data_IF_514439624803
#
_entry.id   IF_514439624803
#
_cell.length_a   1.000
_cell.length_b   1.000
_cell.length_c   1.000
_cell.angle_alpha   90.00
_cell.angle_beta   90.00
_cell.angle_gamma   90.00
#
_symmetry.space_group_name_H-M   'P 1'
#
loop_
_entity.id
_entity.type
_entity.pdbx_description
1 polymer ?
#
# COMPACT_ATOMS: atom_id res chain seq x y z
N UNK A 1 8.51 18.06 10.86
CA UNK A 1 9.13 16.60 11.22
C UNK A 1 10.37 15.74 10.39
N UNK A 2 10.26 15.00 11.51
CA UNK A 2 12.02 14.13 10.75
C UNK A 2 11.36 13.17 9.15
N UNK A 3 12.23 13.35 8.65
CA UNK A 3 12.00 12.06 7.18
C UNK A 3 11.82 11.30 7.74
N UNK A 4 11.23 10.03 7.48
CA UNK A 4 10.88 9.10 7.33
C UNK A 4 10.82 8.30 6.26
N UNK A 5 12.06 7.12 6.25
CA UNK A 5 12.35 6.30 4.88
C UNK A 5 12.06 4.77 5.54
N UNK A 6 11.52 4.15 5.12
CA UNK A 6 11.54 2.54 5.34
C UNK A 6 12.54 1.50 4.31
N UNK A 7 13.49 1.44 4.66
CA UNK A 7 13.50 0.03 3.53
C UNK A 7 12.63 -1.08 2.91
N UNK A 8 11.84 -0.61 2.37
CA UNK A 8 10.54 -1.83 1.72
C UNK A 8 11.35 -2.56 0.82
N UNK A 9 10.90 -3.73 0.99
CA UNK A 9 11.24 -4.60 -0.15
C UNK A 9 10.68 -3.97 -1.36
N UNK A 10 11.48 -4.15 -2.55
CA UNK A 10 10.27 -3.49 -3.86
C UNK A 10 10.02 -4.75 -4.79
N UNK A 11 8.92 -5.42 -5.37
CA UNK A 11 8.51 -6.31 -6.24
C UNK A 11 7.61 -5.37 -7.18
N UNK A 12 7.99 -5.91 -8.96
CA UNK A 12 7.27 -5.50 -9.87
C UNK A 12 5.82 -6.62 -9.69
N UNK A 13 4.83 -6.40 -10.09
CA UNK A 13 3.45 -7.02 -10.36
C UNK A 13 3.92 -7.76 -11.39
N UNK A 14 3.55 -8.65 -11.47
CA UNK A 14 3.60 -9.73 -12.94
C UNK A 14 2.42 -10.12 -13.54
N UNK A 15 1.30 -9.98 -13.48
CA UNK A 15 -0.02 -9.39 -14.14
C UNK A 15 -0.11 -8.00 -14.46
N UNK A 16 -0.75 -7.38 -15.44
CA UNK A 16 -1.63 -6.24 -15.59
C UNK A 16 -1.97 -5.47 -14.52
N UNK A 17 -2.88 -6.08 -13.34
CA UNK A 17 -4.28 -6.07 -12.40
C UNK A 17 -3.90 -6.45 -11.46
N UNK A 18 -2.43 -7.29 -10.92
CA UNK A 18 -2.25 -7.51 -9.63
C UNK A 18 -1.55 -6.46 -8.46
N UNK A 19 -1.38 -5.03 -9.17
CA UNK A 19 -1.00 -4.32 -8.09
C UNK A 19 -0.91 -4.17 -6.91
N UNK A 20 -2.48 -4.74 -6.39
CA UNK A 20 -3.00 -5.02 -4.92
C UNK A 20 -2.07 -6.14 -4.71
N UNK A 21 -2.08 -7.17 -5.07
CA UNK A 21 -1.30 -8.27 -4.44
C UNK A 21 0.05 -7.99 -4.28
N UNK A 22 0.31 -7.62 -5.42
CA UNK A 22 1.80 -7.00 -5.00
C UNK A 22 2.33 -5.99 -4.27
N UNK A 23 1.21 -4.91 -3.72
CA UNK A 23 1.52 -4.12 -2.88
C UNK A 23 1.35 -5.05 -1.40
N UNK A 24 0.48 -5.80 -1.15
CA UNK A 24 0.02 -6.49 -0.13
C UNK A 24 1.72 -7.30 0.28
N UNK A 25 2.27 -7.79 -1.52
CA UNK A 25 3.21 -8.89 -0.54
C UNK A 25 4.59 -7.77 -0.21
N UNK A 26 4.79 -6.59 -0.91
CA UNK A 26 5.76 -5.75 -0.27
C UNK A 26 5.75 -5.57 1.26
N UNK A 27 4.32 -5.12 1.71
CA UNK A 27 4.52 -4.86 3.19
C UNK A 27 4.53 -6.29 4.17
N UNK A 28 4.21 -7.35 3.58
CA UNK A 28 4.53 -8.66 4.47
C UNK A 28 5.79 -8.93 4.32
N UNK A 29 6.23 -8.73 3.13
CA UNK A 29 8.28 -9.24 3.11
C UNK A 29 8.58 -8.07 4.11
N UNK A 30 8.39 -6.65 4.36
CA UNK A 30 8.83 -6.16 4.87
C UNK A 30 8.68 -6.53 6.12
N UNK A 31 7.37 -6.71 7.21
CA UNK A 31 6.91 -7.61 8.15
C UNK A 31 7.79 -8.47 8.49
N UNK A 32 8.25 -9.16 7.47
CA UNK A 32 9.05 -10.85 7.51
C UNK A 32 10.58 -10.46 8.13
N UNK A 33 11.13 -9.54 7.24
CA UNK A 33 12.34 -9.28 7.61
C UNK A 33 12.61 -8.40 9.06
N UNK A 34 11.58 -7.59 9.79
CA UNK A 34 11.84 -6.67 10.76
C UNK A 34 11.32 -8.05 11.80
N UNK A 35 10.47 -8.69 11.92
CA UNK A 35 10.39 -9.79 13.11
C UNK A 35 10.75 -11.02 12.79
N UNK A 36 11.26 -11.47 11.62
CA UNK A 36 11.45 -12.96 11.50
C UNK A 36 10.47 -14.14 11.11
N UNK A 37 9.08 -13.47 11.42
CA UNK A 37 7.89 -14.09 11.44
C UNK A 37 7.22 -14.20 10.24
N UNK A 38 6.51 -15.18 9.96
CA UNK A 38 5.50 -15.04 8.85
C UNK A 38 4.16 -15.30 9.23
N UNK A 39 3.66 -14.04 8.86
CA UNK A 39 2.37 -13.72 9.36
C UNK A 39 1.57 -13.75 7.77
N UNK A 40 0.44 -13.91 7.68
CA UNK A 40 -0.94 -14.13 6.57
C UNK A 40 -0.35 -13.70 5.27
N UNK A 41 -0.27 -13.96 4.14
CA UNK A 41 0.11 -13.51 2.87
C UNK A 41 -1.06 -14.61 2.44
N UNK A 42 -2.27 -14.57 2.55
CA UNK A 42 -3.01 -15.30 1.47
C UNK A 42 -3.97 -14.93 -0.03
N UNK A 43 -3.29 -15.17 -0.98
CA UNK A 43 -3.74 -14.72 -2.04
C UNK A 43 -5.70 -14.73 -2.01
N UNK A 44 -5.85 -13.97 -2.96
CA UNK A 44 -7.19 -13.92 -3.23
C UNK A 44 -7.32 -14.74 -4.84
N UNK A 45 -7.34 -16.23 -4.72
CA UNK A 45 -7.34 -17.05 -5.83
C UNK A 45 -8.13 -16.62 -7.05
N UNK A 46 -9.05 -16.13 -6.78
CA UNK A 46 -10.40 -16.27 -7.98
C UNK A 46 -9.62 -15.08 -8.81
N UNK A 47 -9.54 -13.98 -7.94
CA UNK A 47 -9.15 -12.72 -8.38
C UNK A 47 -7.54 -12.34 -9.00
N UNK A 48 -7.07 -12.82 -8.32
CA UNK A 48 -5.45 -13.76 -9.37
C UNK A 48 -5.48 -13.95 -10.08
N UNK A 49 -6.43 -15.05 -10.23
CA UNK A 49 -6.78 -15.96 -11.60
C UNK A 49 -7.09 -15.02 -12.49
N UNK A 50 -8.02 -13.58 -12.40
CA UNK A 50 -8.41 -13.19 -13.59
C UNK A 50 -7.30 -11.67 -14.03
N UNK A 51 -6.67 -11.42 -13.10
CA UNK A 51 -5.89 -10.35 -13.04
C UNK A 51 -4.78 -10.01 -14.01
N UNK A 52 -4.76 -10.92 -14.83
CA UNK A 52 -4.16 -10.51 -16.52
C UNK A 52 -5.64 -10.08 -17.21
N UNK A 53 -6.76 -9.48 -16.93
CA UNK A 53 -7.75 -9.05 -17.06
C UNK A 53 -8.47 -8.06 -16.70
N UNK A 54 -8.72 -8.38 -15.34
CA UNK A 54 -9.49 -7.32 -14.43
C UNK A 54 -8.98 -7.10 -13.32
N UNK A 55 -8.76 -5.99 -12.45
CA UNK A 55 -8.52 -5.93 -11.10
C UNK A 55 -9.59 -5.86 -9.99
N UNK A 56 -8.77 -5.85 -8.77
CA UNK A 56 -9.72 -5.78 -8.17
C UNK A 56 -10.81 -4.39 -8.07
N UNK A 57 -12.37 -4.57 -7.75
CA UNK A 57 -13.31 -3.61 -7.04
C UNK A 57 -12.71 -3.17 -6.15
N UNK A 58 -13.53 -2.31 -5.94
CA UNK A 58 -13.59 -1.95 -4.16
C UNK A 58 -14.09 -2.71 -3.08
N UNK A 59 -15.36 -3.14 -3.39
CA UNK A 59 -15.85 -3.98 -2.64
C UNK A 59 -15.31 -5.22 -2.03
N UNK A 60 -14.06 -5.86 -3.10
CA UNK A 60 -12.96 -6.66 -2.23
C UNK A 60 -12.05 -6.82 -1.99
N UNK A 61 -11.46 -4.90 -1.44
CA UNK A 61 -10.79 -4.88 -0.75
C UNK A 61 -10.81 -5.07 0.86
N UNK A 62 -12.51 -5.24 0.97
CA UNK A 62 -12.22 -5.68 2.25
C UNK A 62 -12.03 -7.59 2.52
N UNK A 63 -12.09 -8.07 1.47
CA UNK A 63 -12.36 -9.71 1.38
C UNK A 63 -10.04 -9.70 1.20
N UNK A 64 -9.15 -8.62 0.61
CA UNK A 64 -7.57 -8.89 0.39
C UNK A 64 -7.37 -8.21 1.86
N UNK A 65 -7.61 -7.12 2.40
CA UNK A 65 -7.59 -6.92 3.93
C UNK A 65 -7.32 -8.14 5.26
N UNK A 66 -8.74 -8.71 5.23
CA UNK A 66 -8.82 -10.26 5.85
C UNK A 66 -7.85 -11.20 5.56
N UNK A 67 -7.91 -11.64 3.88
CA UNK A 67 -6.89 -12.65 3.73
C UNK A 67 -5.37 -12.37 3.52
N UNK A 68 -4.96 -11.17 3.47
CA UNK A 68 -3.43 -10.57 3.76
C UNK A 68 -3.06 -10.41 5.23
N UNK A 69 -4.37 -10.06 5.52
CA UNK A 69 -3.78 -9.57 7.33
C UNK A 69 -3.64 -8.11 7.55
N UNK A 70 -4.09 -7.16 6.45
CA UNK A 70 -4.21 -5.56 6.04
C UNK A 70 -5.33 -5.49 7.18
N UNK A 71 -4.92 -4.22 7.96
CA UNK A 71 -6.60 -3.38 8.37
C UNK A 71 -6.91 -2.13 7.67
N UNK A 72 -7.77 -1.54 7.25
CA UNK A 72 -8.10 -0.33 7.14
C UNK A 72 -7.89 0.79 7.79
N UNK A 73 -7.16 1.58 7.64
CA UNK A 73 -6.95 2.95 8.60
C UNK A 73 -8.45 3.88 8.28
N UNK A 74 -8.68 4.83 9.54
CA UNK A 74 -9.42 5.75 8.97
C UNK A 74 -9.03 6.90 8.08
N UNK A 75 -9.60 7.40 6.77
CA UNK A 75 -9.12 8.34 6.08
C UNK A 75 -9.19 9.29 6.34
N UNK A 76 -8.87 10.34 5.95
CA UNK A 76 -8.75 11.76 5.70
C UNK A 76 -9.16 12.29 4.54
N UNK A 77 -10.15 13.63 4.38
CA UNK A 77 -9.91 14.11 3.17
C UNK A 77 -8.51 14.76 2.39
N UNK A 78 -7.33 14.99 3.61
CA UNK A 78 -6.15 15.61 3.26
C UNK A 78 -5.40 15.20 4.33
N UNK A 79 -4.46 14.42 4.43
CA UNK A 79 -3.03 13.65 5.00
C UNK A 79 -1.82 14.82 4.94
N UNK A 80 -1.51 15.24 5.89
CA UNK A 80 -0.79 16.17 6.70
C UNK A 80 0.72 14.89 6.70
N UNK A 81 1.68 15.75 6.38
CA UNK A 81 3.23 15.33 6.49
C UNK A 81 3.32 14.53 7.72
N UNK A 82 2.80 14.99 8.65
CA UNK A 82 2.78 14.35 10.12
C UNK A 82 1.71 13.16 10.01
N UNK A 83 0.16 13.27 9.33
CA UNK A 83 -0.11 11.80 9.43
C UNK A 83 0.62 10.78 8.60
N UNK A 84 1.02 11.17 7.49
CA UNK A 84 1.63 10.02 6.95
C UNK A 84 2.57 9.76 7.93
N UNK A 85 3.56 10.27 8.72
CA UNK A 85 4.64 9.84 9.39
C UNK A 85 4.14 9.17 10.19
N UNK A 86 3.39 9.46 11.19
CA UNK A 86 2.50 8.67 12.00
C UNK A 86 1.91 7.47 11.86
N UNK A 87 1.34 7.05 10.30
CA UNK A 87 1.39 5.71 9.82
C UNK A 87 2.45 5.07 9.70
N UNK A 88 3.25 5.60 9.01
CA UNK A 88 4.56 4.53 8.98
C UNK A 88 5.19 4.38 10.22
N UNK A 89 5.52 5.52 11.13
CA UNK A 89 5.89 4.79 12.22
C UNK A 89 4.85 3.93 13.13
N UNK A 90 3.99 4.09 13.17
CA UNK A 90 3.36 3.38 13.94
C UNK A 90 2.85 1.64 13.75
N UNK A 91 2.73 2.04 11.93
CA UNK A 91 2.02 0.36 11.14
C UNK A 91 3.28 -0.16 10.21
N UNK A 92 4.51 0.70 10.11
CA UNK A 92 5.30 0.53 8.94
C UNK A 92 4.80 0.88 7.54
N UNK A 93 5.05 0.58 6.48
CA UNK A 93 4.38 0.86 4.84
C UNK A 93 2.71 0.88 5.06
N UNK A 94 2.69 1.74 4.02
CA UNK A 94 1.00 1.98 3.74
C UNK A 94 0.56 1.20 2.07
N UNK A 95 -0.17 0.25 2.28
CA UNK A 95 -1.02 0.38 1.16
C UNK A 95 -1.76 0.99 0.65
N UNK A 96 -1.53 1.71 -0.52
CA UNK A 96 -2.42 2.88 -0.91
C UNK A 96 -3.17 2.79 -2.48
N UNK A 97 -4.40 3.18 -2.36
CA UNK A 97 -5.31 2.92 -3.56
C UNK A 97 -5.64 4.33 -4.39
N UNK A 98 -5.22 4.44 -5.55
CA UNK A 98 -5.96 5.59 -5.82
C UNK A 98 -5.57 5.93 -7.49
N UNK A 99 -5.70 6.83 -8.73
CA UNK A 99 -5.76 7.18 -9.13
C UNK A 99 -4.09 7.89 -9.70
N UNK A 100 -3.24 7.40 -9.18
CA UNK A 100 -1.47 7.64 -9.10
C UNK A 100 -0.67 8.43 -10.27
N UNK A 101 -1.22 7.19 -11.55
CA UNK A 101 -0.67 7.59 -12.92
C UNK A 101 -1.52 7.46 -14.06
N UNK A 102 -2.95 8.04 -13.71
CA UNK A 102 -4.15 8.02 -14.37
C UNK A 102 -5.03 6.93 -14.31
N UNK A 103 -5.03 5.55 -14.31
CA UNK A 103 -6.18 4.26 -14.11
C UNK A 103 -5.68 4.19 -12.83
N UNK A 104 -6.61 3.40 -12.23
CA UNK A 104 -7.22 2.90 -10.73
C UNK A 104 -5.53 2.04 -10.44
N UNK A 105 -4.69 2.21 -9.61
CA UNK A 105 -3.29 1.36 -9.04
C UNK A 105 -3.16 1.89 -7.69
N UNK A 106 -2.53 0.69 -6.99
CA UNK A 106 -1.95 0.57 -5.90
C UNK A 106 -0.57 0.92 -5.74
N UNK A 107 -0.26 1.85 -4.75
CA UNK A 107 1.55 1.96 -4.31
C UNK A 107 1.41 1.57 -2.89
N UNK A 108 2.79 1.38 -2.83
CA UNK A 108 3.57 0.75 -1.08
C UNK A 108 4.17 3.10 -0.51
N UNK A 109 3.63 3.04 0.24
CA UNK A 109 4.19 3.87 0.88
C UNK A 109 4.47 4.11 1.37
N UNK A 110 5.99 4.37 1.30
CA UNK A 110 7.30 4.11 2.16
C UNK A 110 8.16 5.12 3.05
N UNK A 111 7.60 6.23 2.88
CA UNK A 111 8.34 7.03 3.51
C UNK A 111 7.94 8.93 3.19
N UNK A 112 7.83 10.10 3.65
CA UNK A 112 7.43 10.72 4.16
C UNK A 112 8.54 12.19 4.35
N UNK A 113 8.28 13.05 3.62
CA UNK A 113 9.53 14.13 4.16
C UNK A 113 9.14 15.92 4.03
N UNK A 114 9.29 16.79 4.41
CA UNK A 114 8.99 17.61 4.12
C UNK A 114 8.65 17.74 2.25
N UNK A 115 7.14 18.39 2.41
CA UNK A 115 7.16 18.37 0.80
C UNK A 115 6.55 16.94 -0.13
N UNK A 116 7.27 16.13 0.56
CA UNK A 116 7.31 14.84 -0.57
C UNK A 116 6.81 13.43 -0.07
N UNK A 117 6.44 12.58 -0.65
CA UNK A 117 6.41 10.78 -0.26
C UNK A 117 7.10 9.97 -1.19
N UNK A 118 7.67 8.98 -0.25
CA UNK A 118 8.56 8.12 -1.17
C UNK A 118 7.42 6.75 -0.93
N UNK A 119 7.68 5.97 -2.38
CA UNK A 119 6.73 4.84 -2.36
C UNK A 119 7.26 3.76 -3.31
N UNK A 120 7.26 2.43 -3.22
CA UNK A 120 7.29 1.65 -3.93
C UNK A 120 6.22 1.32 -5.27
N UNK A 121 6.70 1.42 -6.00
CA UNK A 121 5.46 1.24 -7.39
C UNK A 121 5.35 -0.25 -8.03
N UNK A 122 4.19 -0.84 -7.79
CA UNK A 122 4.10 -2.39 -8.34
C UNK A 122 4.67 -1.86 -9.74
N UNK A 123 4.07 -1.65 -10.30
CA UNK A 123 4.13 -1.30 -12.03
C UNK A 123 5.54 -1.30 -12.07
N UNK A 124 6.29 -1.97 -12.95
CA UNK A 124 7.71 -2.44 -13.13
C UNK A 124 8.50 -2.14 -11.76
N UNK A 125 8.07 -2.12 -10.93
CA UNK A 125 8.76 -2.97 -9.37
C UNK A 125 9.87 -1.87 -8.94
N UNK A 126 9.32 -0.17 -9.28
CA UNK A 126 10.39 0.85 -8.99
C UNK A 126 9.39 1.59 -7.92
N UNK A 127 11.05 2.26 -7.46
CA UNK A 127 10.83 2.98 -6.06
C UNK A 127 10.62 4.48 -6.94
N UNK A 128 9.54 4.98 -6.39
CA UNK A 128 9.61 6.72 -7.06
C UNK A 128 9.23 7.27 -5.85
N UNK A 129 9.29 9.11 -6.05
CA UNK A 129 8.74 9.95 -5.28
C UNK A 129 7.71 10.68 -5.77
N UNK A 130 7.15 11.86 -5.01
CA UNK A 130 5.75 12.33 -5.45
C UNK A 130 5.69 13.52 -4.34
N UNK A 131 4.73 14.17 -4.65
CA UNK A 131 4.41 15.67 -3.38
C UNK A 131 3.16 15.12 -2.94
N UNK A 132 3.32 15.38 -1.59
CA UNK A 132 2.24 14.83 -0.48
C UNK A 132 1.19 16.06 -0.83
N UNK A 133 0.93 16.83 -1.87
CA UNK A 133 -0.36 17.46 -2.71
C UNK A 133 -0.70 16.43 -3.55
N UNK A 134 0.17 15.96 -4.44
CA UNK A 134 0.04 15.01 -5.09
C UNK A 134 -0.78 13.68 -4.87
N UNK A 135 -0.13 13.03 -3.27
CA UNK A 135 -0.71 11.92 -2.90
C UNK A 135 -1.92 12.35 -2.18
N UNK A 136 -2.54 13.44 -1.84
CA UNK A 136 -3.65 13.89 -1.62
C UNK A 136 -4.82 13.74 -2.74
N UNK A 137 -4.12 14.55 -3.88
CA UNK A 137 -5.00 14.82 -5.12
C UNK A 137 -5.06 13.37 -5.71
N UNK A 138 -4.41 12.06 -5.86
CA UNK A 138 -4.85 11.17 -6.41
C UNK A 138 -4.81 9.81 -5.53
N UNK A 139 -5.15 10.00 -4.06
CA UNK A 139 -5.72 8.86 -3.41
C UNK A 139 -7.67 8.97 -3.27
N UNK A 140 -7.94 7.77 -3.32
CA UNK A 140 -9.84 7.46 -2.79
C UNK A 140 -9.65 7.97 -1.76
N UNK A 141 -9.57 8.92 -1.13
CA UNK A 141 -10.28 9.52 0.26
C UNK A 141 -11.73 8.83 0.30
N UNK A 142 -12.75 8.82 -0.75
CA UNK A 142 -14.04 8.26 -0.87
C UNK A 142 -14.37 6.75 -0.88
N UNK A 143 -13.05 5.74 -0.39
CA UNK A 143 -13.03 4.98 -0.68
C UNK A 143 -12.56 3.82 0.71
N UNK A 144 -13.62 3.38 1.25
CA UNK A 144 -13.10 2.62 2.29
C UNK A 144 -11.87 1.56 2.23
N UNK A 145 -10.59 1.62 2.77
CA UNK A 145 -10.33 0.86 2.62
C UNK A 145 -8.85 1.10 1.48
N UNK A 146 -8.99 2.49 1.14
CA UNK A 146 -7.96 3.08 0.06
C UNK A 146 -6.41 3.19 0.71
N UNK A 147 -6.50 3.78 2.06
CA UNK A 147 -5.73 3.27 2.83
C UNK A 147 -5.21 1.71 4.09
N UNK A 148 -4.29 1.02 4.03
CA UNK A 148 -4.42 -0.57 4.66
C UNK A 148 -2.75 -0.08 5.48
N UNK A 149 -2.84 -0.86 6.50
CA UNK A 149 -1.46 -1.14 7.13
C UNK A 149 -1.39 -2.47 7.36
N UNK A 150 -0.45 -2.80 7.87
CA UNK A 150 -0.74 -4.55 9.00
C UNK A 150 -0.14 -4.04 10.43
N UNK A 151 -1.03 -4.84 11.46
CA UNK A 151 -1.27 -5.06 12.69
C UNK A 151 0.13 -5.26 12.90
N UNK A 152 1.30 -4.54 13.32
CA UNK A 152 3.10 -5.14 13.44
C UNK A 152 2.72 -6.56 14.96
N UNK A 153 1.94 -6.28 15.50
CA UNK A 153 1.66 -6.92 16.90
C UNK A 153 0.91 -8.70 16.31
N UNK A 154 0.55 -8.64 15.03
CA UNK A 154 -0.17 -9.63 14.61
C UNK A 154 0.99 -10.70 13.89
N UNK A 155 2.01 -10.25 14.23
CA UNK A 155 3.87 -11.04 13.29
C UNK A 155 4.25 -11.92 14.60
#
# INVERSE_FOLDING_TARGET
MTPIRLDVPTAAQEKDYCCWHTGAYMIWLYWQGQSGRQGPMNTVASSYEAADTSGLDYGQFITLAQKVGLNYIKVKNQHSEDDLARYLENYGPVWSCGTWFGPDHVIVLTGVAPGKVYFNDPDGGVKREGTVKWFNEKLYTQCRGCLMVKDKDAY
#
